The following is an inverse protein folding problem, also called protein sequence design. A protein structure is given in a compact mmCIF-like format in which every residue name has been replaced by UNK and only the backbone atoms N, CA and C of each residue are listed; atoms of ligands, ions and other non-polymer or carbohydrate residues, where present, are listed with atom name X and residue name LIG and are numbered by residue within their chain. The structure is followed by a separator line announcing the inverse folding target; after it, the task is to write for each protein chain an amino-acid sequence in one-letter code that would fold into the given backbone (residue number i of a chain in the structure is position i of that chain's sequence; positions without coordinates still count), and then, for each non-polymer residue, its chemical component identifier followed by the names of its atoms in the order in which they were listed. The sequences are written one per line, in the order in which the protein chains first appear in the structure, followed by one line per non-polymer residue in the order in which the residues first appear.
data_IF_964054426303
#
_entry.id   IF_964054426303
#
_cell.length_a   1.000
_cell.length_b   1.000
_cell.length_c   1.000
_cell.angle_alpha   90.00
_cell.angle_beta   90.00
_cell.angle_gamma   90.00
#
_symmetry.space_group_name_H-M   'P 1'
#
loop_
_entity.id
_entity.type
_entity.pdbx_description
1 polymer ?
#
# COMPACT_ATOMS: atom_id res chain seq x y z
N UNK A 1 4.65 26.72 -1.67
CA UNK A 1 5.54 25.86 -1.06
C UNK A 1 5.41 25.84 0.55
N UNK A 2 4.64 26.23 1.52
CA UNK A 2 3.84 25.84 3.01
C UNK A 2 3.27 24.55 2.48
N UNK A 3 2.52 24.76 1.84
CA UNK A 3 1.97 23.06 1.55
C UNK A 3 2.47 21.90 1.21
N UNK A 4 3.07 21.55 0.77
CA UNK A 4 3.97 21.09 0.69
C UNK A 4 4.94 20.36 1.60
N UNK A 5 5.41 21.59 2.51
CA UNK A 5 6.38 20.94 3.99
C UNK A 5 5.13 20.46 4.77
N UNK A 6 3.56 20.67 4.94
CA UNK A 6 2.96 20.86 5.78
C UNK A 6 2.77 19.31 5.31
N UNK A 7 2.21 19.19 4.24
CA UNK A 7 1.76 17.31 3.66
C UNK A 7 2.85 16.22 4.18
N UNK A 8 4.14 16.70 3.90
CA UNK A 8 5.78 16.16 4.48
C UNK A 8 5.43 15.86 6.19
N UNK A 9 4.87 16.70 6.97
CA UNK A 9 5.22 16.68 8.08
C UNK A 9 4.19 15.85 8.55
N UNK A 10 3.05 15.95 8.05
CA UNK A 10 1.69 15.24 8.57
C UNK A 10 2.20 13.57 8.12
N UNK A 11 2.74 13.52 7.01
CA UNK A 11 3.17 12.12 6.47
C UNK A 11 3.78 11.66 7.64
N UNK A 12 5.05 12.33 8.15
CA UNK A 12 5.72 11.16 9.32
C UNK A 12 5.07 11.48 10.51
N UNK A 13 4.05 12.33 10.27
CA UNK A 13 3.51 12.59 12.55
C UNK A 13 2.67 11.27 12.47
N UNK A 14 2.56 10.53 13.12
CA UNK A 14 1.74 9.50 14.03
C UNK A 14 0.19 10.30 14.43
N UNK A 15 -0.09 11.49 14.38
CA UNK A 15 -1.41 11.32 13.65
C UNK A 15 -2.47 11.27 12.38
N UNK A 16 -2.33 10.17 11.73
CA UNK A 16 -3.30 10.02 11.00
C UNK A 16 -3.46 8.41 10.91
N UNK A 17 -5.20 8.03 10.37
CA UNK A 17 -5.41 6.68 10.84
C UNK A 17 -4.69 5.63 9.92
N UNK A 18 -3.45 5.56 9.49
CA UNK A 18 -2.66 4.56 8.65
C UNK A 18 -1.60 4.50 9.28
N UNK A 19 -0.88 3.74 10.31
CA UNK A 19 0.34 3.97 10.31
C UNK A 19 0.51 2.19 10.43
N UNK A 20 0.29 2.21 9.50
CA UNK A 20 0.64 0.65 9.26
C UNK A 20 1.51 0.54 8.12
N UNK A 21 2.18 -0.72 9.04
CA UNK A 21 3.35 -1.66 8.17
C UNK A 21 2.67 -2.53 7.25
N UNK A 22 3.75 -2.18 6.10
CA UNK A 22 3.68 -3.27 4.99
C UNK A 22 4.39 -4.51 5.28
N UNK A 23 4.17 -5.81 4.86
CA UNK A 23 5.11 -6.75 5.56
C UNK A 23 4.84 -7.76 4.31
N UNK A 24 6.22 -8.06 3.16
CA UNK A 24 6.23 -8.92 2.68
C UNK A 24 7.07 -10.14 2.82
N UNK A 25 6.50 -11.52 2.84
CA UNK A 25 7.45 -12.29 3.36
C UNK A 25 8.30 -12.66 2.45
N UNK A 26 9.77 -13.86 1.97
CA UNK A 26 10.26 -13.91 0.76
C UNK A 26 9.30 -14.74 0.47
N UNK A 27 9.32 -14.27 -0.83
CA UNK A 27 8.01 -14.97 -1.95
C UNK A 27 9.31 -16.17 -2.21
N UNK A 28 8.73 -17.31 -2.69
CA UNK A 28 8.83 -18.32 -4.08
C UNK A 28 9.82 -18.02 -4.74
N UNK A 29 9.36 -16.90 -5.58
CA UNK A 29 9.78 -16.55 -7.28
C UNK A 29 10.48 -15.19 -6.55
N UNK A 30 11.99 -15.50 -6.13
CA UNK A 30 12.87 -14.31 -5.80
C UNK A 30 13.26 -13.03 -7.08
N UNK A 31 12.69 -13.48 -8.65
CA UNK A 31 12.81 -12.37 -9.64
C UNK A 31 11.79 -11.20 -9.24
N UNK A 32 10.52 -11.89 -8.91
CA UNK A 32 9.26 -10.76 -8.59
C UNK A 32 9.87 -10.20 -7.48
N UNK A 33 10.16 -10.40 -6.44
CA UNK A 33 10.84 -9.75 -5.20
C UNK A 33 11.32 -9.15 -5.47
N UNK A 34 12.86 -9.13 -6.39
CA UNK A 34 13.75 -8.12 -6.93
C UNK A 34 13.06 -6.72 -7.78
N UNK A 35 12.31 -7.45 -8.70
CA UNK A 35 11.97 -6.22 -9.42
C UNK A 35 10.65 -5.42 -8.41
N UNK A 36 9.92 -5.84 -7.75
CA UNK A 36 9.53 -5.02 -6.51
C UNK A 36 10.03 -4.45 -5.56
N UNK A 37 11.30 -4.84 -5.17
CA UNK A 37 12.02 -4.09 -4.28
C UNK A 37 13.06 -2.56 -5.58
N UNK A 38 13.34 -3.22 -6.83
CA UNK A 38 13.36 -2.22 -7.53
C UNK A 38 13.17 -1.05 -7.73
N UNK A 39 11.17 -1.22 -8.19
CA UNK A 39 10.74 -0.10 -8.06
C UNK A 39 10.73 0.78 -6.92
N UNK A 40 10.52 0.02 -5.68
CA UNK A 40 10.32 0.79 -4.12
C UNK A 40 11.63 1.68 -4.15
N UNK A 41 12.80 1.38 -4.28
CA UNK A 41 14.17 1.66 -4.77
C UNK A 41 13.95 3.34 -5.47
N UNK A 42 13.84 3.10 -6.67
CA UNK A 42 13.14 4.23 -7.74
C UNK A 42 12.23 5.29 -7.86
N UNK A 43 11.42 4.74 -6.76
CA UNK A 43 10.39 5.66 -5.74
C UNK A 43 10.91 6.24 -5.01
N UNK A 44 11.73 5.85 -4.13
CA UNK A 44 12.59 6.36 -3.09
C UNK A 44 12.02 6.09 -1.74
N UNK A 45 11.46 4.93 -1.50
CA UNK A 45 10.95 4.33 -0.42
C UNK A 45 11.37 3.70 0.82
N UNK A 46 11.83 4.01 2.05
CA UNK A 46 12.34 3.53 2.72
C UNK A 46 11.82 2.18 3.09
N UNK A 47 12.28 1.34 3.48
CA UNK A 47 12.39 -0.53 3.40
C UNK A 47 13.59 -1.06 3.93
N UNK A 48 12.93 -2.24 5.46
CA UNK A 48 13.63 -2.68 5.76
C UNK A 48 13.61 -4.34 5.61
N UNK A 49 14.87 -4.80 6.30
CA UNK A 49 14.15 -6.31 6.14
C UNK A 49 14.59 -7.38 7.56
N UNK A 50 13.27 -7.55 8.11
CA UNK A 50 13.28 -8.27 8.84
C UNK A 50 14.34 -9.29 9.30
N UNK A 51 15.66 -9.34 9.96
CA UNK A 51 16.70 -10.49 10.31
C UNK A 51 16.09 -11.40 11.40
N UNK A 52 15.10 -11.43 11.83
CA UNK A 52 14.31 -12.57 12.60
C UNK A 52 12.61 -12.47 12.27
N UNK A 53 12.32 -14.24 12.38
CA UNK A 53 10.85 -14.41 12.44
C UNK A 53 10.35 -12.89 13.21
N UNK A 54 9.21 -12.29 12.68
CA UNK A 54 8.28 -11.12 12.76
C UNK A 54 7.25 -11.78 13.48
N UNK A 55 6.30 -11.12 14.65
CA UNK A 55 5.17 -11.69 14.81
C UNK A 55 4.27 -10.50 14.53
N UNK A 56 3.61 -10.68 13.58
CA UNK A 56 2.28 -9.18 13.34
C UNK A 56 1.18 -9.81 13.84
N UNK A 57 0.59 -8.62 14.32
CA UNK A 57 -0.69 -9.22 15.34
C UNK A 57 -1.46 -8.07 14.09
N UNK A 58 -3.03 -8.22 14.10
CA UNK A 58 -4.18 -7.74 13.27
C UNK A 58 -3.67 -7.49 12.35
N UNK A 59 -3.43 -8.28 10.75
CA UNK A 59 -2.63 -8.64 9.69
C UNK A 59 -3.55 -8.26 8.99
N UNK A 60 -3.99 -7.54 8.22
CA UNK A 60 -4.53 -7.81 6.37
C UNK A 60 -3.90 -7.77 5.54
N UNK A 61 -4.20 -8.72 4.93
CA UNK A 61 -4.17 -9.64 3.73
C UNK A 61 -4.30 -8.37 2.15
N UNK A 62 -3.69 -9.05 1.44
CA UNK A 62 -3.64 -8.63 0.14
C UNK A 62 -5.15 -8.87 -0.84
N UNK A 63 -6.22 -9.85 0.23
CA UNK A 63 -7.25 -10.30 -0.38
C UNK A 63 -8.43 -9.59 0.72
N UNK A 64 -7.88 -8.37 1.65
CA UNK A 64 -8.40 -7.92 2.58
C UNK A 64 -9.16 -8.81 3.91
N UNK A 65 -8.47 -10.03 3.96
CA UNK A 65 -9.32 -10.82 4.95
C UNK A 65 -8.07 -10.37 6.02
N UNK A 66 -8.47 -10.12 7.17
CA UNK A 66 -7.97 -9.93 8.64
C UNK A 66 -7.61 -11.13 9.62
N UNK A 67 -6.49 -11.25 9.42
CA UNK A 67 -5.81 -12.17 10.23
C UNK A 67 -5.21 -11.90 11.58
N UNK A 68 -5.93 -12.41 12.96
CA UNK A 68 -5.27 -11.62 14.12
C UNK A 68 -3.59 -11.75 14.25
N UNK A 69 -3.09 -13.13 13.78
CA UNK A 69 -1.77 -13.37 14.16
C UNK A 69 -1.59 -14.02 13.40
N UNK A 70 -0.54 -13.69 12.45
CA UNK A 70 0.69 -14.56 11.42
C UNK A 70 2.37 -14.16 11.73
N UNK A 71 2.57 -15.33 11.89
CA UNK A 71 4.38 -15.50 12.11
C UNK A 71 4.70 -15.26 10.74
N UNK A 72 5.58 -14.14 10.11
CA UNK A 72 6.25 -14.33 9.17
C UNK A 72 8.04 -14.71 9.79
N UNK A 73 8.25 -15.52 8.59
CA UNK A 73 9.50 -16.09 8.63
C UNK A 73 10.79 -14.71 8.69
N UNK A 74 11.53 -15.17 9.10
CA UNK A 74 13.14 -14.75 8.64
C UNK A 74 13.43 -14.23 7.11
N UNK A 75 13.91 -13.05 6.84
CA UNK A 75 14.01 -11.85 5.44
C UNK A 75 12.71 -11.38 5.07
N UNK A 76 11.59 -11.22 5.72
CA UNK A 76 10.38 -10.39 5.52
C UNK A 76 10.58 -9.00 5.13
N UNK A 77 10.68 -8.68 3.92
CA UNK A 77 11.01 -7.05 3.93
C UNK A 77 9.40 -6.40 4.35
N UNK A 78 9.85 -5.53 5.59
CA UNK A 78 8.92 -4.74 5.99
C UNK A 78 9.30 -2.82 5.48
N UNK A 79 7.86 -2.29 5.37
CA UNK A 79 8.38 -0.71 4.88
C UNK A 79 6.98 -0.54 5.89
N UNK A 80 7.31 0.52 6.37
CA UNK A 80 6.83 1.65 7.18
C UNK A 80 6.37 2.54 6.64
N UNK A 81 4.14 2.77 6.59
CA UNK A 81 4.14 3.97 6.33
C UNK A 81 4.23 5.56 6.44
N UNK A 82 5.31 5.48 7.56
CA UNK A 82 5.90 6.74 8.99
C UNK A 82 7.32 7.28 7.99
N UNK A 83 6.44 7.43 6.68
CA UNK A 83 7.46 8.19 6.05
C UNK A 83 7.16 9.32 4.89
N UNK A 84 7.98 10.16 4.56
CA UNK A 84 7.26 11.59 3.70
C UNK A 84 6.60 11.10 2.49
N UNK A 85 6.91 9.81 2.13
CA UNK A 85 6.00 8.95 1.19
C UNK A 85 5.17 8.62 0.93
N UNK A 86 4.72 8.67 2.55
CA UNK A 86 3.40 7.88 2.80
C UNK A 86 2.18 7.48 2.03
N UNK A 87 1.69 8.59 1.32
CA UNK A 87 0.65 9.11 0.40
C UNK A 87 0.82 8.08 -0.88
N UNK A 88 2.44 8.14 -1.56
CA UNK A 88 2.84 7.08 -2.76
C UNK A 88 2.57 6.13 -2.29
N UNK A 89 3.15 5.30 -0.94
CA UNK A 89 3.26 4.33 -0.46
C UNK A 89 1.68 3.63 -0.49
N UNK A 90 1.05 4.34 0.10
CA UNK A 90 -0.56 4.23 0.38
C UNK A 90 -0.99 3.63 -1.50
N UNK A 91 -0.72 4.91 -2.29
CA UNK A 91 -1.39 4.76 -3.66
C UNK A 91 -0.99 3.21 -4.35
N UNK A 92 0.50 3.11 -4.11
CA UNK A 92 0.68 1.90 -4.44
C UNK A 92 0.58 0.25 -4.05
N UNK A 93 0.40 0.26 -2.47
CA UNK A 93 0.12 -0.65 -2.40
C UNK A 93 -1.63 -0.82 -1.38
N UNK A 94 -2.07 -0.01 -1.19
CA UNK A 94 -3.16 -0.09 -0.58
C UNK A 94 -4.41 -0.94 -1.39
N UNK A 95 -5.35 -1.84 -0.89
CA UNK A 95 -5.73 -2.77 -1.48
C UNK A 95 -6.61 -2.28 -2.27
N UNK A 96 -7.24 -1.49 -1.30
CA UNK A 96 -8.70 -0.60 -1.29
C UNK A 96 -8.57 0.74 -1.06
N UNK A 97 -8.47 1.84 -2.16
CA UNK A 97 -8.78 3.15 -1.86
C UNK A 97 -10.38 3.66 -1.87
N UNK A 98 -10.90 3.03 -0.70
CA UNK A 98 -12.16 3.45 -0.21
C UNK A 98 -12.59 5.07 -0.71
N UNK A 99 -13.06 5.18 -2.00
CA UNK A 99 -13.85 6.21 -2.15
C UNK A 99 -15.09 7.23 -1.33
N UNK A 100 -14.85 8.49 -1.50
CA UNK A 100 -15.46 9.23 -0.76
C UNK A 100 -17.17 9.01 -1.63
N UNK A 101 -17.73 8.70 -0.96
CA UNK A 101 -19.16 8.31 -1.54
C UNK A 101 -19.71 9.81 -2.28
N UNK A 102 -19.55 11.35 -1.85
CA UNK A 102 -19.26 12.53 -2.82
C UNK A 102 -18.92 12.18 -4.25
N UNK A 103 -17.71 11.47 -4.02
CA UNK A 103 -17.18 11.27 -5.81
C UNK A 103 -18.24 10.41 -6.73
N UNK A 104 -18.38 8.64 -5.66
CA UNK A 104 -19.25 8.17 -6.42
C UNK A 104 -20.67 8.56 -6.70
N UNK A 105 -21.06 9.61 -6.44
CA UNK A 105 -22.33 10.16 -6.42
C UNK A 105 -22.28 11.34 -7.72
N UNK A 106 -20.96 11.50 -7.69
CA UNK A 106 -20.93 12.43 -8.65
C UNK A 106 -21.03 11.84 -10.43
N UNK A 107 -19.72 10.85 -10.33
CA UNK A 107 -19.58 9.80 -11.32
C UNK A 107 -20.82 9.32 -11.63
N UNK A 108 -21.86 9.06 -10.82
CA UNK A 108 -23.29 8.54 -11.55
C UNK A 108 -24.32 9.59 -12.26
N UNK A 109 -23.98 10.77 -11.27
CA UNK A 109 -24.39 11.65 -12.19
C UNK A 109 -23.69 11.82 -13.51
N UNK A 110 -22.93 12.09 -13.89
CA UNK A 110 -21.98 11.96 -15.22
C UNK A 110 -22.52 10.75 -15.85
N UNK A 111 -22.38 9.61 -15.61
CA UNK A 111 -22.84 8.20 -16.29
C UNK A 111 -24.58 8.63 -16.81
N UNK A 112 -25.14 9.08 -16.02
CA UNK A 112 -26.67 9.15 -16.16
C UNK A 112 -27.04 10.59 -16.90
N UNK A 113 -25.67 11.70 -17.32
CA UNK A 113 -25.62 12.41 -18.30
C UNK A 113 -24.92 11.89 -19.92
N UNK A 114 -24.49 11.16 -20.23
CA UNK A 114 -24.11 10.00 -21.09
C UNK A 114 -22.84 10.78 -21.03
N UNK A 115 -21.93 11.17 -20.40
CA UNK A 115 -20.41 11.74 -20.51
C UNK A 115 -19.40 10.55 -20.48
N UNK A 116 -18.10 10.96 -21.18
CA UNK A 116 -16.97 9.48 -20.54
C UNK A 116 -16.72 9.21 -19.45
N UNK A 117 -17.18 7.97 -18.55
CA UNK A 117 -15.97 7.45 -18.09
C UNK A 117 -14.62 8.20 -17.65
N UNK A 118 -14.64 8.70 -16.56
CA UNK A 118 -13.45 8.96 -15.84
C UNK A 118 -11.97 8.36 -15.47
N UNK A 119 -12.58 6.65 -15.02
CA UNK A 119 -12.16 6.07 -14.59
C UNK A 119 -11.97 4.92 -15.46
N UNK A 120 -10.65 4.54 -15.92
CA UNK A 120 -10.17 3.52 -16.23
C UNK A 120 -10.02 2.65 -15.53
N UNK A 121 -10.45 1.29 -16.02
CA UNK A 121 -10.29 -0.31 -15.09
C UNK A 121 -8.97 -0.55 -15.43
N UNK A 122 -7.89 0.01 -15.04
CA UNK A 122 -6.65 -0.90 -14.50
C UNK A 122 -6.30 -2.35 -14.05
N UNK A 123 -6.23 -3.39 -14.56
CA UNK A 123 -7.15 -4.61 -13.98
C UNK A 123 -6.34 -4.95 -12.54
N UNK A 124 -5.33 -4.33 -12.19
CA UNK A 124 -4.36 -4.40 -10.83
C UNK A 124 -3.77 -3.06 -10.05
N UNK A 125 -4.68 -2.27 -9.29
CA UNK A 125 -4.45 -1.18 -8.66
C UNK A 125 -3.25 -0.95 -7.47
N UNK A 126 -3.10 -2.41 -7.34
CA UNK A 126 -1.65 -2.55 -6.39
C UNK A 126 -0.90 -3.42 -6.85
N UNK A 127 0.82 -2.90 -6.59
CA UNK A 127 1.71 -3.93 -7.26
C UNK A 127 2.25 -4.67 -6.34
N UNK A 128 1.85 -5.09 -5.26
CA UNK A 128 2.17 -6.88 -4.56
C UNK A 128 1.22 -7.43 -5.36
N UNK A 129 0.05 -7.41 -6.00
CA UNK A 129 -1.08 -8.15 -6.78
C UNK A 129 -0.68 -8.44 -8.09
N UNK A 130 -0.06 -7.35 -8.35
CA UNK A 130 0.27 -7.37 -10.16
C UNK A 130 1.36 -8.04 -10.04
N UNK A 131 2.29 -8.53 -9.18
CA UNK A 131 3.48 -9.47 -9.00
C UNK A 131 3.10 -10.78 -8.36
N UNK A 132 1.69 -10.84 -7.76
CA UNK A 132 1.31 -12.55 -7.52
C UNK A 132 1.79 -12.74 -6.03
N UNK A 133 2.59 -11.36 -5.45
CA UNK A 133 3.21 -11.72 -4.19
C UNK A 133 2.24 -11.66 -2.87
N UNK A 134 2.49 -12.91 -1.88
CA UNK A 134 1.65 -12.41 -0.66
C UNK A 134 2.37 -11.33 0.03
N UNK A 135 1.04 -10.56 0.74
CA UNK A 135 1.82 -9.43 1.31
C UNK A 135 0.83 -8.93 2.26
N UNK A 136 1.35 -8.22 3.73
CA UNK A 136 0.20 -8.05 4.44
C UNK A 136 0.16 -6.27 5.23
N UNK A 137 -0.69 -6.06 5.41
CA UNK A 137 -0.49 -4.93 6.34
C UNK A 137 -1.08 -5.03 7.85
N UNK A 138 0.24 -4.89 8.29
CA UNK A 138 -0.13 -5.07 10.01
C UNK A 138 -0.07 -3.33 10.86
#
# INVERSE_FOLDING_TARGET
MADYLADRQWAISDKGPYNETFLLPPAQDKTRARRFVEILQKQDIEFSWAKEAVKASKVRDIWGNKIDTKELPAGTLVVSSAQPRRRMLLAMLEFDPHLKDSFLLEERKDLENHKLERWYDTSAWNVPMAYGLESYWA
#
